data_IF_125921755909
#
_entry.id   IF_125921755909
#
_cell.length_a   1.000
_cell.length_b   1.000
_cell.length_c   1.000
_cell.angle_alpha   90.00
_cell.angle_beta   90.00
_cell.angle_gamma   90.00
#
_symmetry.space_group_name_H-M   'P 1'
#
loop_
_entity.id
_entity.type
_entity.pdbx_description
1 polymer ?
#
# COMPACT_ATOMS: atom_id res chain seq x y z
N UNK A 1 34.51 -19.38 27.18
CA UNK A 1 33.45 -20.81 26.30
C UNK A 1 33.23 -21.49 27.11
N UNK A 2 32.02 -21.93 27.40
CA UNK A 2 30.90 -23.19 28.86
C UNK A 2 30.88 -24.09 26.99
N UNK A 3 30.95 -25.37 27.46
CA UNK A 3 30.96 -26.26 26.41
C UNK A 3 29.89 -26.71 26.84
N UNK A 4 28.91 -27.13 25.81
CA UNK A 4 27.75 -27.48 25.34
C UNK A 4 27.87 -29.14 26.59
N UNK A 5 26.78 -29.34 27.50
CA UNK A 5 26.93 -30.57 28.02
C UNK A 5 25.94 -31.44 27.59
N UNK A 6 25.56 -31.59 26.64
CA UNK A 6 24.25 -32.15 25.71
C UNK A 6 23.38 -32.36 27.10
N UNK A 7 22.96 -31.50 28.12
CA UNK A 7 21.98 -31.09 29.22
C UNK A 7 21.17 -30.13 28.45
N UNK A 8 20.05 -29.86 28.16
CA UNK A 8 18.67 -29.11 27.48
C UNK A 8 18.84 -27.76 29.10
N UNK A 9 19.11 -28.22 29.96
CA UNK A 9 19.06 -27.72 31.39
C UNK A 9 20.33 -27.31 31.88
N UNK A 10 20.80 -26.00 32.03
CA UNK A 10 21.77 -25.23 32.20
C UNK A 10 21.70 -24.61 33.45
N UNK A 11 21.85 -25.07 34.88
CA UNK A 11 22.17 -24.18 35.52
C UNK A 11 22.94 -22.70 35.58
N UNK A 12 21.69 -22.24 35.76
CA UNK A 12 21.77 -20.88 35.96
C UNK A 12 22.56 -19.33 34.43
N UNK A 13 22.29 -19.88 33.40
CA UNK A 13 22.32 -19.18 32.31
C UNK A 13 21.21 -19.22 31.52
N UNK A 14 20.21 -18.14 32.29
CA UNK A 14 19.21 -17.73 30.95
C UNK A 14 19.63 -16.94 29.62
N UNK A 15 19.91 -17.49 28.44
CA UNK A 15 20.10 -17.43 27.19
C UNK A 15 19.10 -15.96 26.76
N UNK A 16 19.54 -15.25 27.36
CA UNK A 16 19.05 -13.73 26.61
C UNK A 16 18.74 -13.27 25.50
N UNK A 17 18.11 -13.50 24.82
CA UNK A 17 17.87 -13.14 23.57
C UNK A 17 18.75 -13.43 22.18
N UNK A 18 18.44 -14.41 21.23
CA UNK A 18 19.18 -14.05 19.81
C UNK A 18 18.46 -13.31 19.32
N UNK A 19 19.68 -12.08 18.85
CA UNK A 19 18.85 -11.30 17.86
C UNK A 19 19.25 -12.03 16.08
N UNK A 20 18.24 -12.50 15.65
CA UNK A 20 18.52 -12.69 13.98
C UNK A 20 17.91 -11.72 13.21
N UNK A 21 18.78 -11.36 12.24
CA UNK A 21 18.53 -10.21 10.94
C UNK A 21 18.39 -11.34 9.78
N UNK A 22 17.29 -11.07 9.08
CA UNK A 22 16.83 -11.77 8.09
C UNK A 22 17.27 -10.47 6.74
N UNK A 23 17.67 -10.37 5.84
CA UNK A 23 17.66 -9.75 4.65
C UNK A 23 17.63 -10.62 3.36
N UNK A 24 16.53 -10.08 2.83
CA UNK A 24 15.95 -10.45 1.68
C UNK A 24 15.48 -9.64 0.56
N UNK A 25 15.87 -10.21 -0.82
CA UNK A 25 14.91 -8.77 -1.72
C UNK A 25 13.80 -9.69 -2.52
N UNK A 26 12.67 -8.71 -2.56
CA UNK A 26 11.40 -9.60 -2.90
C UNK A 26 11.01 -8.56 -4.01
N UNK A 27 11.00 -9.25 -5.07
CA UNK A 27 9.94 -9.20 -6.75
C UNK A 27 8.72 -8.62 -6.32
N UNK A 28 8.54 -7.26 -6.81
CA UNK A 28 7.18 -6.51 -6.94
C UNK A 28 6.90 -7.17 -8.84
N UNK A 29 5.78 -8.30 -8.34
CA UNK A 29 5.17 -8.70 -9.74
C UNK A 29 3.63 -8.19 -9.74
N UNK A 30 3.38 -7.82 -11.01
CA UNK A 30 1.60 -7.77 -10.96
C UNK A 30 0.96 -9.39 -10.78
N UNK A 31 -0.13 -9.23 -10.15
CA UNK A 31 -0.39 -10.36 -10.75
C UNK A 31 -0.77 -11.49 -11.50
N UNK A 32 -1.05 -12.48 -11.99
CA UNK A 32 -1.65 -12.85 -13.48
C UNK A 32 -3.13 -12.42 -13.43
N UNK A 33 -3.27 -12.18 -14.61
CA UNK A 33 -3.99 -11.79 -15.46
C UNK A 33 -4.87 -10.21 -14.64
N UNK A 34 -3.60 -9.19 -14.41
CA UNK A 34 -3.82 -7.87 -13.94
C UNK A 34 -5.14 -7.85 -13.07
N UNK A 35 -5.73 -8.98 -12.93
CA UNK A 35 -6.64 -8.24 -11.41
C UNK A 35 -5.87 -7.42 -9.97
N UNK A 36 -6.64 -6.72 -9.22
CA UNK A 36 -5.85 -6.32 -8.04
C UNK A 36 -6.02 -7.75 -6.95
N UNK A 37 -5.42 -7.52 -6.61
CA UNK A 37 -5.22 -9.66 -5.56
C UNK A 37 -6.14 -8.82 -4.43
N UNK A 38 -6.47 -10.32 -4.29
CA UNK A 38 -7.81 -10.55 -3.10
C UNK A 38 -7.20 -9.67 -1.50
N UNK A 39 -7.76 -8.86 -0.26
CA UNK A 39 -6.92 -8.52 0.86
C UNK A 39 -6.32 -9.52 1.45
N UNK A 40 -4.93 -8.76 1.63
CA UNK A 40 -3.88 -9.50 2.32
C UNK A 40 -3.24 -11.00 1.33
N UNK A 41 -3.87 -10.73 0.13
CA UNK A 41 -2.82 -11.68 -1.16
C UNK A 41 -1.63 -11.55 -1.59
N UNK A 42 -1.57 -10.22 -1.51
CA UNK A 42 0.04 -9.55 -1.77
C UNK A 42 0.61 -9.74 -1.06
N UNK A 43 1.79 -10.55 -1.50
CA UNK A 43 2.45 -11.58 -0.33
C UNK A 43 3.25 -10.18 0.29
N UNK A 44 4.27 -9.60 -0.30
CA UNK A 44 5.11 -8.45 -0.58
C UNK A 44 4.48 -7.32 0.50
N UNK A 45 3.00 -7.36 0.23
CA UNK A 45 2.06 -6.49 1.01
C UNK A 45 2.09 -6.35 2.34
N UNK A 46 2.09 -8.12 2.87
CA UNK A 46 1.78 -8.72 4.22
C UNK A 46 3.47 -7.94 5.00
N UNK A 47 4.29 -7.46 4.29
CA UNK A 47 5.31 -7.18 4.52
C UNK A 47 5.70 -5.41 5.28
N UNK A 48 4.85 -4.87 4.42
CA UNK A 48 4.87 -3.42 4.15
C UNK A 48 3.64 -3.59 5.08
N UNK A 49 2.29 -3.97 5.75
CA UNK A 49 1.46 -3.74 6.87
C UNK A 49 2.47 -4.52 7.88
N UNK A 50 3.36 -5.27 7.82
CA UNK A 50 3.99 -5.13 9.46
C UNK A 50 5.01 -4.20 10.08
N UNK A 51 5.69 -3.57 8.60
CA UNK A 51 6.08 -1.97 8.82
C UNK A 51 5.24 -1.31 8.54
N UNK A 52 3.69 -1.07 9.43
CA UNK A 52 2.82 -0.18 9.92
C UNK A 52 2.62 0.31 8.07
N UNK A 53 2.14 0.02 7.08
CA UNK A 53 1.32 0.72 6.02
C UNK A 53 0.38 -0.30 5.99
N UNK A 54 -0.97 0.75 5.83
CA UNK A 54 -1.98 0.65 5.84
C UNK A 54 -2.10 0.31 4.06
N UNK A 55 -3.26 -0.85 3.60
CA UNK A 55 -3.35 -1.51 2.64
C UNK A 55 -4.61 -0.76 2.16
N UNK A 56 -4.19 0.31 1.22
CA UNK A 56 -5.83 0.75 0.48
C UNK A 56 -5.88 0.01 -0.87
N UNK A 57 -7.07 -0.08 -0.78
CA UNK A 57 -7.50 -1.36 -2.37
C UNK A 57 -8.82 -1.13 -3.06
N UNK A 58 -8.38 -0.80 -4.09
CA UNK A 58 -9.32 -0.80 -5.08
C UNK A 58 -10.06 -1.83 -6.17
N UNK A 59 -10.94 -2.80 -5.48
CA UNK A 59 -11.00 -3.81 -6.76
C UNK A 59 -11.47 -3.88 -8.32
N UNK A 60 -12.29 -2.79 -7.83
CA UNK A 60 -13.40 -2.46 -9.21
C UNK A 60 -13.31 -0.90 -9.45
N UNK A 61 -12.98 -0.28 -10.68
CA UNK A 61 -12.95 0.95 -10.86
C UNK A 61 -14.05 1.61 -10.05
N UNK A 62 -13.79 3.01 -10.10
CA UNK A 62 -15.11 3.84 -9.39
C UNK A 62 -14.71 5.41 -9.98
N UNK A 63 -15.85 5.80 -10.42
CA UNK A 63 -17.36 4.77 -10.84
C UNK A 63 -17.11 3.48 -11.76
N UNK A 64 -18.17 2.18 -11.98
CA UNK A 64 -17.07 0.73 -12.73
C UNK A 64 -17.59 1.61 -14.57
N UNK A 65 -18.28 2.91 -14.60
CA UNK A 65 -18.02 3.63 -15.97
C UNK A 65 -17.44 5.03 -15.73
N UNK A 66 -16.98 5.61 -16.12
CA UNK A 66 -16.17 7.15 -16.20
C UNK A 66 -17.64 7.98 -16.24
N UNK A 67 -17.31 8.71 -15.18
CA UNK A 67 -18.52 9.57 -14.64
C UNK A 67 -17.79 10.79 -14.85
N UNK A 68 -18.34 11.61 -15.18
CA UNK A 68 -18.75 13.50 -15.47
C UNK A 68 -17.92 13.68 -14.29
N UNK A 69 -16.88 14.76 -13.90
CA UNK A 69 -16.41 15.54 -12.71
C UNK A 69 -16.90 16.33 -12.36
N UNK A 70 -17.03 17.09 -11.34
CA UNK A 70 -17.65 18.11 -10.67
C UNK A 70 -17.97 19.31 -10.97
N UNK A 71 -18.52 20.56 -10.59
CA UNK A 71 -18.51 21.68 -11.40
C UNK A 71 -16.74 22.34 -10.92
N UNK A 72 -16.43 23.40 -11.66
CA UNK A 72 -15.04 24.23 -11.22
C UNK A 72 -13.62 23.00 -10.71
N UNK A 73 -13.52 22.65 -11.40
CA UNK A 73 -12.00 21.93 -12.06
C UNK A 73 -11.53 22.72 -11.81
N UNK A 74 -10.01 22.67 -11.30
CA UNK A 74 -8.97 23.24 -11.20
C UNK A 74 -8.00 22.15 -11.98
N UNK A 75 -6.21 23.32 -12.55
CA UNK A 75 -5.57 22.48 -12.56
C UNK A 75 -4.38 21.70 -11.50
N UNK A 76 -5.45 21.73 -10.56
CA UNK A 76 -4.46 20.60 -9.08
C UNK A 76 -5.47 20.15 -8.25
N UNK A 77 -6.98 20.44 -9.07
CA UNK A 77 -8.07 19.70 -8.03
C UNK A 77 -9.39 19.57 -8.67
N UNK A 78 -9.85 18.90 -8.35
CA UNK A 78 -11.50 17.99 -9.22
C UNK A 78 -12.46 17.85 -8.18
N UNK A 79 -13.10 17.61 -8.23
CA UNK A 79 -14.56 17.49 -7.41
C UNK A 79 -15.04 16.32 -8.48
N UNK A 80 -14.84 15.06 -7.16
CA UNK A 80 -15.46 13.66 -7.90
C UNK A 80 -16.79 13.59 -7.98
N UNK A 81 -17.62 13.02 -9.18
CA UNK A 81 -18.89 12.87 -8.98
C UNK A 81 -19.89 12.38 -7.78
N UNK A 82 -20.98 11.69 -8.23
CA UNK A 82 -21.87 11.58 -7.13
C UNK A 82 -21.60 10.03 -7.24
N UNK A 83 -21.19 9.43 -7.84
CA UNK A 83 -20.28 7.94 -7.28
C UNK A 83 -19.56 7.95 -6.62
N UNK A 84 -18.59 8.62 -6.42
CA UNK A 84 -17.55 8.94 -4.95
C UNK A 84 -18.40 9.07 -3.60
N UNK A 85 -17.57 8.63 -3.03
CA UNK A 85 -18.42 8.81 -1.31
C UNK A 85 -17.54 9.86 -1.02
N UNK A 86 -18.73 10.21 -0.06
CA UNK A 86 -18.33 11.22 0.93
C UNK A 86 -17.55 11.21 2.23
N UNK A 87 -15.98 10.41 2.23
CA UNK A 87 -15.88 10.07 2.98
C UNK A 87 -14.00 11.12 2.90
N UNK A 88 -13.95 11.70 3.99
CA UNK A 88 -12.49 12.18 4.01
C UNK A 88 -11.64 10.85 3.90
N UNK A 89 -10.56 11.65 3.19
CA UNK A 89 -8.94 10.80 3.04
C UNK A 89 -8.99 8.94 2.36
N UNK A 90 -10.81 8.79 1.81
CA UNK A 90 -10.59 7.80 1.46
C UNK A 90 -9.51 7.63 0.63
N UNK A 91 -9.88 8.56 -0.72
CA UNK A 91 -9.03 8.71 -2.25
C UNK A 91 -7.87 8.52 -1.81
N UNK A 92 -7.57 9.49 -0.86
CA UNK A 92 -5.93 9.91 -0.62
C UNK A 92 -4.93 8.59 -1.18
N UNK A 93 -3.77 9.49 -1.69
CA UNK A 93 -2.98 8.09 -2.34
C UNK A 93 -3.41 7.17 -3.77
N UNK A 94 -4.60 7.39 -4.10
CA UNK A 94 -4.83 6.40 -5.19
C UNK A 94 -4.62 7.31 -6.21
N UNK A 95 -4.47 6.23 -7.10
CA UNK A 95 -4.73 7.01 -8.59
C UNK A 95 -6.02 7.41 -9.16
N UNK A 96 -6.10 8.59 -9.59
CA UNK A 96 -7.05 8.86 -10.56
C UNK A 96 -7.13 9.22 -11.68
N UNK A 97 -7.53 8.37 -12.90
CA UNK A 97 -8.05 8.52 -14.02
C UNK A 97 -8.36 10.15 -14.48
N UNK A 98 -8.58 11.04 -15.30
CA UNK A 98 -9.27 12.12 -15.40
C UNK A 98 -9.21 12.37 -17.64
N UNK A 99 -9.87 12.96 -17.71
CA UNK A 99 -10.22 12.74 -19.18
C UNK A 99 -10.95 14.74 -19.38
N UNK A 100 -9.77 14.61 -20.79
CA UNK A 100 -10.38 15.99 -21.02
C UNK A 100 -9.26 17.24 -21.02
N UNK A 101 -7.83 17.16 -20.25
CA UNK A 101 -7.03 17.86 -19.78
C UNK A 101 -6.48 18.58 -21.42
N UNK A 102 -7.12 19.64 -21.52
CA UNK A 102 -6.16 20.27 -22.86
C UNK A 102 -6.25 19.07 -24.54
N UNK A 103 -5.66 19.72 -25.19
CA UNK A 103 -5.48 18.84 -26.77
C UNK A 103 -4.66 18.17 -26.60
N UNK A 104 -3.69 18.16 -25.64
CA UNK A 104 -2.37 16.97 -25.37
C UNK A 104 -2.52 15.76 -25.42
N UNK A 105 -3.54 15.37 -24.25
CA UNK A 105 -4.27 14.32 -23.66
C UNK A 105 -5.50 14.15 -23.02
N UNK A 106 -5.84 13.14 -24.23
CA UNK A 106 -7.41 12.75 -23.86
C UNK A 106 -7.37 12.04 -22.43
N UNK A 107 -6.33 11.40 -21.91
CA UNK A 107 -6.49 10.84 -20.55
C UNK A 107 -5.42 10.73 -20.02
N UNK A 108 -5.37 11.31 -18.72
CA UNK A 108 -4.36 11.35 -18.18
C UNK A 108 -4.65 10.54 -16.51
N UNK A 109 -3.39 9.63 -15.72
CA UNK A 109 -3.20 9.36 -14.51
C UNK A 109 -2.42 10.09 -13.55
N UNK A 110 -3.38 10.33 -12.60
CA UNK A 110 -2.47 11.01 -11.48
C UNK A 110 -2.69 10.66 -10.39
N UNK A 111 -2.30 10.98 -8.96
CA UNK A 111 -2.63 10.57 -7.86
C UNK A 111 -3.21 11.60 -6.95
N UNK A 112 -4.33 11.33 -5.80
CA UNK A 112 -4.78 11.90 -5.00
C UNK A 112 -3.97 12.69 -3.90
N UNK A 113 -3.51 13.49 -3.56
CA UNK A 113 -2.74 14.23 -2.71
C UNK A 113 -3.93 14.38 -1.13
N UNK A 114 -5.26 14.40 -1.31
CA UNK A 114 -5.69 14.64 -0.23
C UNK A 114 -7.45 14.77 -0.78
N UNK A 115 -8.28 14.26 -0.05
CA UNK A 115 -9.45 14.06 -0.06
C UNK A 115 -10.53 14.42 0.83
N UNK A 116 -11.63 15.27 0.36
CA UNK A 116 -12.64 15.82 1.90
C UNK A 116 -13.22 15.34 1.53
N UNK A 117 -14.54 15.38 2.87
CA UNK A 117 -15.43 14.94 2.23
C UNK A 117 -16.97 15.63 2.03
N UNK A 118 -16.67 16.48 1.05
CA UNK A 118 -17.11 17.22 -0.10
C UNK A 118 -16.58 16.99 -1.35
N UNK A 119 -16.17 15.71 -1.39
CA UNK A 119 -15.52 15.19 -3.10
C UNK A 119 -14.67 15.86 -3.45
N UNK A 120 -13.60 16.75 -2.67
CA UNK A 120 -12.85 17.56 -3.09
C UNK A 120 -11.75 16.70 -3.21
N UNK A 121 -10.93 16.36 -4.66
CA UNK A 121 -9.78 15.58 -4.85
C UNK A 121 -8.92 16.83 -5.18
N UNK A 122 -7.89 16.91 -4.09
CA UNK A 122 -6.54 17.44 -4.64
C UNK A 122 -5.54 16.36 -5.26
N UNK A 123 -5.01 17.09 -5.97
CA UNK A 123 -4.17 16.40 -7.01
C UNK A 123 -2.31 16.66 -6.84
N UNK A 124 -1.58 15.27 -6.78
CA UNK A 124 -0.11 15.33 -6.51
C UNK A 124 0.38 16.24 -7.65
N UNK A 125 0.20 16.07 -8.81
CA UNK A 125 0.95 17.39 -9.98
C UNK A 125 -0.26 18.53 -10.25
N UNK A 126 0.67 19.22 -10.88
CA UNK A 126 -0.37 20.11 -11.43
C UNK A 126 -0.94 19.78 -13.05
N UNK A 127 -1.88 19.93 -13.50
CA UNK A 127 -2.33 19.57 -14.79
C UNK A 127 -1.83 21.05 -15.92
N UNK A 128 -1.75 20.32 -16.81
CA UNK A 128 -1.59 21.37 -17.97
C UNK A 128 -2.88 22.16 -18.33
N UNK A 129 -3.82 21.60 -17.64
CA UNK A 129 -5.15 22.82 -18.21
C UNK A 129 -6.03 21.85 -17.43
N UNK A 130 -7.02 22.68 -16.81
CA UNK A 130 -8.44 21.95 -15.59
C UNK A 130 -9.16 20.79 -16.68
N UNK A 131 -9.13 19.62 -16.46
CA UNK A 131 -10.16 18.22 -16.52
C UNK A 131 -11.15 19.34 -17.27
N UNK A 132 -11.92 18.74 -18.45
CA UNK A 132 -13.65 18.86 -18.55
C UNK A 132 -14.37 17.52 -19.01
N UNK A 133 -13.54 16.07 -18.77
CA UNK A 133 -14.50 15.59 -19.14
C UNK A 133 -14.56 14.67 -17.94
N UNK A 134 -14.41 13.19 -17.76
CA UNK A 134 -14.72 12.21 -16.78
C UNK A 134 -13.65 11.62 -15.74
N UNK A 135 -14.10 10.87 -15.17
CA UNK A 135 -13.03 10.65 -13.66
C UNK A 135 -13.08 9.38 -13.88
N UNK A 136 -12.12 8.48 -13.24
CA UNK A 136 -12.51 7.15 -12.71
C UNK A 136 -11.05 7.18 -11.65
N UNK A 137 -11.46 6.08 -10.48
CA UNK A 137 -10.69 5.94 -9.46
C UNK A 137 -10.02 4.66 -10.01
N UNK A 138 -9.27 4.14 -10.82
CA UNK A 138 -8.49 2.95 -11.50
C UNK A 138 -8.32 1.75 -10.74
N UNK A 139 -8.84 -0.01 -10.98
CA UNK A 139 -8.81 -0.80 -9.91
C UNK A 139 -6.91 -0.50 -9.40
N UNK A 140 -6.57 -1.11 -8.10
CA UNK A 140 -5.25 -0.69 -7.60
C UNK A 140 -5.03 -1.06 -6.51
N UNK A 141 -3.87 -1.10 -6.23
CA UNK A 141 -3.14 -1.99 -4.72
C UNK A 141 -2.29 -0.51 -4.21
N UNK A 142 -2.84 0.22 -3.11
CA UNK A 142 -2.04 1.05 -2.62
C UNK A 142 -1.77 0.90 -1.16
N UNK A 143 -0.03 1.03 -0.77
CA UNK A 143 0.18 0.94 0.76
C UNK A 143 0.57 2.20 1.16
N UNK A 144 0.08 2.71 2.48
CA UNK A 144 0.29 4.51 2.94
C UNK A 144 0.71 3.80 4.00
N UNK A 145 1.78 4.72 4.22
CA UNK A 145 2.86 4.83 5.80
C UNK A 145 2.10 5.34 7.05
N UNK A 146 1.55 5.00 8.04
CA UNK A 146 0.70 5.55 9.24
C UNK A 146 1.88 6.62 9.91
N UNK A 147 2.15 7.47 9.95
CA UNK A 147 2.72 8.27 10.88
C UNK A 147 2.87 8.42 11.90
N UNK A 148 1.27 8.01 12.55
CA UNK A 148 1.11 7.98 14.03
C UNK A 148 1.39 6.60 14.87
N UNK A 149 2.08 5.87 14.14
CA UNK A 149 2.45 4.55 14.62
C UNK A 149 4.07 4.32 14.56
N UNK A 150 4.75 4.16 15.34
CA UNK A 150 5.87 4.06 15.63
C UNK A 150 6.85 2.37 16.02
N UNK A 151 5.70 1.51 16.35
CA UNK A 151 6.30 0.15 16.48
C UNK A 151 5.56 -0.79 15.49
N UNK A 152 6.17 -1.11 14.62
CA UNK A 152 6.02 -2.31 14.02
C UNK A 152 5.25 -3.34 14.17
N UNK A 153 4.58 -4.00 13.35
CA UNK A 153 3.79 -5.69 14.03
C UNK A 153 4.48 -6.23 13.66
N UNK A 154 4.95 -7.21 15.03
CA UNK A 154 5.47 -8.85 14.63
C UNK A 154 5.12 -9.36 13.55
N UNK A 155 6.20 -10.05 13.00
CA UNK A 155 5.48 -11.14 11.98
C UNK A 155 6.49 -12.39 11.96
N UNK A 156 5.49 -13.52 11.68
CA UNK A 156 6.12 -14.82 11.80
C UNK A 156 6.62 -15.14 10.42
N UNK A 157 7.92 -16.26 10.00
CA UNK A 157 7.88 -16.57 8.94
C UNK A 157 8.75 -17.62 9.08
N UNK A 158 8.60 -18.70 8.22
CA UNK A 158 9.35 -20.30 8.40
C UNK A 158 9.92 -20.25 6.96
N UNK A 159 11.02 -20.38 7.10
CA UNK A 159 12.22 -20.46 5.74
C UNK A 159 12.56 -21.89 5.78
N UNK A 160 12.75 -22.67 4.73
CA UNK A 160 13.33 -24.02 4.74
C UNK A 160 14.60 -23.74 3.82
N UNK A 161 15.68 -24.24 4.34
CA UNK A 161 17.20 -24.61 3.85
C UNK A 161 17.36 -25.93 4.13
N UNK A 162 18.28 -26.62 3.00
CA UNK A 162 18.46 -27.63 2.89
C UNK A 162 17.78 -29.17 3.60
N UNK A 163 16.44 -28.76 3.52
CA UNK A 163 15.21 -29.72 4.34
C UNK A 163 14.94 -28.99 5.47
N UNK A 164 15.59 -28.43 6.14
CA UNK A 164 15.24 -28.32 7.47
C UNK A 164 14.45 -26.53 8.00
N UNK A 165 13.54 -26.79 8.51
CA UNK A 165 12.60 -26.33 8.96
C UNK A 165 13.08 -24.71 9.69
N UNK A 166 12.91 -23.41 9.71
CA UNK A 166 13.34 -22.65 10.57
C UNK A 166 12.23 -21.77 10.63
N UNK A 167 11.62 -22.02 11.90
CA UNK A 167 10.13 -20.63 12.13
C UNK A 167 11.42 -19.52 12.92
N UNK A 168 11.00 -18.17 12.40
CA UNK A 168 11.66 -17.40 12.78
C UNK A 168 9.92 -16.76 13.23
N UNK A 169 9.86 -16.20 14.89
CA UNK A 169 8.57 -15.78 15.65
C UNK A 169 9.00 -14.36 16.20
N UNK A 170 8.45 -13.61 15.90
CA UNK A 170 8.36 -11.94 16.68
C UNK A 170 9.02 -11.25 15.74
N UNK A 171 9.46 -11.44 14.44
CA UNK A 171 10.08 -10.69 13.66
C UNK A 171 9.51 -9.32 13.60
N UNK A 172 10.10 -8.10 13.63
CA UNK A 172 10.33 -6.79 12.95
C UNK A 172 10.84 -6.08 11.65
N UNK A 173 9.94 -5.85 11.08
CA UNK A 173 10.85 -4.87 9.71
C UNK A 173 11.64 -3.71 10.25
N UNK A 174 12.64 -4.13 10.02
CA UNK A 174 13.44 -2.63 10.74
C UNK A 174 14.04 -1.99 9.63
N UNK A 175 13.64 -2.21 8.29
CA UNK A 175 13.91 -1.19 6.96
C UNK A 175 13.55 -1.79 5.74
N UNK A 176 13.17 -1.14 4.78
CA UNK A 176 12.80 -0.95 3.78
C UNK A 176 13.74 0.05 2.70
N UNK A 177 14.31 -0.84 1.45
CA UNK A 177 15.15 -0.39 1.03
C UNK A 177 14.83 -0.27 -0.58
#
# INVERSE_FOLDING_TARGET
NEEYTGSIHRNGDEVIGKNVTLSFNVYLRPPAGGAVPGANAFLPGRILQAAKFTENRVSTAIPAAPEAIGANPTTSAVTLGATAAATASLYKGLLVSLAGIGATYAQRLTAIRSYTAGKLATLMETLSAAPTGNYQIVPQLAYQRSISETDPDPLSQSIWLDGLRFDLVNMRVSGLR
#
